data_IF_304038915887
#
_entry.id   IF_304038915887
#
_cell.length_a   1.000
_cell.length_b   1.000
_cell.length_c   1.000
_cell.angle_alpha   90.00
_cell.angle_beta   90.00
_cell.angle_gamma   90.00
#
_symmetry.space_group_name_H-M   'P 1'
#
loop_
_entity.id
_entity.type
_entity.pdbx_description
1 polymer ?
#
# COMPACT_ATOMS: atom_id res chain seq x y z
N UNK A 1 -28.54 -4.30 16.44
CA UNK A 1 -28.27 -5.29 17.02
C UNK A 1 -27.88 -4.11 18.67
N UNK A 2 -28.07 -2.56 18.86
CA UNK A 2 -28.01 -2.09 19.94
C UNK A 2 -29.27 -1.17 19.81
N UNK A 3 -30.53 -1.80 19.78
CA UNK A 3 -31.99 -1.23 19.98
C UNK A 3 -32.03 -1.64 21.03
N UNK A 4 -32.12 -2.86 21.80
CA UNK A 4 -32.21 -3.45 23.03
C UNK A 4 -31.58 -1.95 23.97
N UNK A 5 -30.37 -1.79 24.16
CA UNK A 5 -29.85 -0.70 24.81
C UNK A 5 -30.61 0.93 25.05
N UNK A 6 -31.22 0.91 24.08
CA UNK A 6 -32.10 2.38 24.19
C UNK A 6 -32.85 3.03 24.41
N UNK A 7 -33.84 1.71 24.96
CA UNK A 7 -35.37 1.37 26.30
C UNK A 7 -35.13 0.99 27.17
N UNK A 8 -34.01 1.29 28.10
CA UNK A 8 -33.23 0.76 29.38
C UNK A 8 -33.12 1.72 30.11
N UNK A 9 -33.95 1.99 31.09
CA UNK A 9 -33.85 2.91 32.14
C UNK A 9 -32.15 3.64 32.87
N UNK A 10 -31.86 4.24 32.47
CA UNK A 10 -30.14 4.67 33.48
C UNK A 10 -29.92 4.26 34.33
N UNK A 11 -30.86 3.65 35.32
CA UNK A 11 -30.95 2.86 36.57
C UNK A 11 -30.35 1.31 36.10
N UNK A 12 -31.01 1.18 35.20
CA UNK A 12 -30.81 -0.56 34.89
C UNK A 12 -29.19 -0.60 34.13
N UNK A 13 -28.70 0.32 33.29
CA UNK A 13 -27.29 0.35 33.01
C UNK A 13 -26.24 0.41 33.77
N UNK A 14 -26.67 1.32 35.15
CA UNK A 14 -25.67 1.53 36.30
C UNK A 14 -25.78 0.25 36.95
N UNK A 15 -27.16 -0.82 36.63
CA UNK A 15 -26.84 -1.83 37.80
C UNK A 15 -26.35 -2.94 36.78
N UNK A 16 -26.62 -3.08 36.12
CA UNK A 16 -25.38 -4.08 34.88
C UNK A 16 -24.46 -3.83 34.91
N UNK A 17 -23.75 -2.42 34.33
CA UNK A 17 -22.23 -2.07 34.59
C UNK A 17 -21.84 -2.58 35.61
N UNK A 18 -22.67 -2.04 37.26
CA UNK A 18 -22.15 -2.35 38.37
C UNK A 18 -22.16 -4.16 38.48
N UNK A 19 -23.06 -4.76 38.29
CA UNK A 19 -23.24 -6.36 38.10
C UNK A 19 -21.99 -6.87 37.28
N UNK A 20 -21.55 -6.02 36.43
CA UNK A 20 -20.46 -7.15 35.94
C UNK A 20 -19.01 -6.42 35.93
N UNK A 21 -19.14 -5.53 36.67
CA UNK A 21 -17.84 -5.22 37.62
C UNK A 21 -17.39 -5.87 38.91
N UNK A 22 -18.64 -6.35 39.50
CA UNK A 22 -18.67 -7.09 40.30
C UNK A 22 -18.38 -8.62 40.30
N UNK A 23 -18.87 -8.58 39.27
CA UNK A 23 -18.67 -10.68 38.68
C UNK A 23 -17.36 -10.23 37.59
N UNK A 24 -16.75 -9.63 37.22
CA UNK A 24 -15.35 -9.59 36.98
C UNK A 24 -14.30 -9.37 38.62
N UNK A 25 -14.85 -8.61 39.16
CA UNK A 25 -13.96 -8.40 40.22
C UNK A 25 -13.87 -10.00 41.27
N UNK A 26 -14.97 -10.71 41.19
CA UNK A 26 -14.78 -11.60 42.17
C UNK A 26 -14.31 -12.70 41.24
N UNK A 27 -14.70 -12.86 39.71
CA UNK A 27 -13.80 -13.81 38.92
C UNK A 27 -12.32 -13.86 39.36
N UNK A 28 -11.92 -12.35 39.20
CA UNK A 28 -10.05 -12.41 38.91
C UNK A 28 -9.79 -12.39 40.15
N UNK A 29 -10.54 -12.30 41.41
CA UNK A 29 -9.91 -12.84 42.93
C UNK A 29 -10.40 -14.51 42.74
N UNK A 30 -11.10 -15.17 42.41
CA UNK A 30 -11.02 -16.68 42.45
C UNK A 30 -9.80 -17.10 41.43
N UNK A 31 -9.79 -16.78 40.05
CA UNK A 31 -8.40 -17.14 39.55
C UNK A 31 -7.19 -16.52 39.57
N UNK A 32 -7.33 -15.36 40.53
CA UNK A 32 -5.98 -15.38 41.33
C UNK A 32 -5.64 -15.91 42.55
N UNK A 33 -6.86 -16.68 42.94
CA UNK A 33 -6.30 -18.00 44.01
C UNK A 33 -6.30 -19.36 43.61
N UNK A 34 -6.78 -19.53 42.71
CA UNK A 34 -6.86 -20.70 41.88
C UNK A 34 -5.56 -20.64 41.36
N UNK A 35 -5.19 -19.83 40.91
CA UNK A 35 -3.28 -19.90 40.46
C UNK A 35 -2.59 -19.92 41.52
N UNK A 36 -2.61 -19.63 42.25
CA UNK A 36 -1.53 -19.53 43.31
C UNK A 36 -2.10 -20.69 44.32
N UNK A 37 -3.02 -21.17 44.12
CA UNK A 37 -2.99 -22.72 44.56
C UNK A 37 -2.80 -23.62 44.00
N UNK A 38 -2.25 -23.78 42.80
CA UNK A 38 -1.80 -24.60 41.58
C UNK A 38 -0.44 -23.99 41.07
N UNK A 39 0.22 -23.26 42.06
CA UNK A 39 1.57 -23.36 42.16
C UNK A 39 2.19 -22.32 41.26
N UNK A 40 1.15 -21.52 40.26
CA UNK A 40 1.46 -21.32 38.68
C UNK A 40 2.29 -19.91 38.74
N UNK A 41 3.58 -20.46 38.76
CA UNK A 41 3.96 -18.85 38.68
C UNK A 41 4.26 -17.79 37.66
N UNK A 42 4.03 -16.76 38.29
CA UNK A 42 3.91 -15.66 37.18
C UNK A 42 4.60 -15.88 35.35
N UNK A 43 5.16 -16.33 35.33
CA UNK A 43 5.69 -16.96 33.34
C UNK A 43 4.55 -16.82 32.62
N UNK A 44 3.76 -18.27 33.75
CA UNK A 44 2.51 -18.89 32.64
C UNK A 44 1.53 -17.83 32.16
N UNK A 45 1.18 -16.75 33.13
CA UNK A 45 0.26 -15.97 32.89
C UNK A 45 0.53 -14.74 32.08
N UNK A 46 1.97 -14.19 31.96
CA UNK A 46 2.04 -13.26 30.93
C UNK A 46 2.34 -14.11 29.19
N UNK A 47 2.67 -15.62 29.78
CA UNK A 47 2.79 -16.27 28.25
C UNK A 47 1.33 -16.14 27.45
N UNK A 48 0.45 -16.59 28.19
CA UNK A 48 -1.09 -16.55 28.29
C UNK A 48 -1.08 -15.67 27.43
N UNK A 49 -0.90 -14.63 28.01
CA UNK A 49 -1.29 -13.41 27.81
C UNK A 49 -0.84 -12.61 26.59
N UNK A 50 0.55 -13.02 26.35
CA UNK A 50 1.05 -12.62 25.43
C UNK A 50 0.51 -13.51 24.05
N UNK A 51 0.30 -14.63 24.09
CA UNK A 51 -0.39 -15.59 23.01
C UNK A 51 -1.99 -15.11 22.68
N UNK A 52 -2.23 -14.66 24.14
CA UNK A 52 -3.77 -14.08 23.86
C UNK A 52 -3.84 -12.31 22.70
N UNK A 53 -3.01 -11.77 22.98
CA UNK A 53 -2.30 -10.88 22.10
C UNK A 53 -2.79 -10.89 21.13
N UNK A 54 -1.68 -11.29 20.31
CA UNK A 54 -0.92 -12.08 19.17
C UNK A 54 -2.38 -12.51 18.52
N UNK A 55 -3.24 -13.35 19.05
CA UNK A 55 -4.36 -14.00 18.60
C UNK A 55 -5.19 -12.76 18.06
N UNK A 56 -5.59 -11.98 19.21
CA UNK A 56 -6.34 -10.75 18.98
C UNK A 56 -6.09 -9.62 18.01
N UNK A 57 -4.65 -9.43 17.78
CA UNK A 57 -4.16 -8.88 16.98
C UNK A 57 -4.35 -9.17 15.71
N UNK A 58 -3.88 -10.79 15.35
CA UNK A 58 -4.37 -11.15 14.51
C UNK A 58 -5.57 -11.21 13.27
N UNK A 59 -6.49 -11.42 14.49
CA UNK A 59 -7.96 -11.34 13.71
C UNK A 59 -8.34 -10.17 13.76
N UNK A 60 -7.79 -9.01 14.65
CA UNK A 60 -8.20 -7.52 14.12
C UNK A 60 -7.47 -6.98 13.28
N UNK A 61 -6.45 -7.51 12.37
CA UNK A 61 -5.77 -6.89 11.57
C UNK A 61 -6.45 -6.80 9.90
N UNK A 62 -7.00 -8.08 10.04
CA UNK A 62 -7.83 -8.09 8.81
C UNK A 62 -9.04 -7.07 8.56
N UNK A 63 -9.89 -7.02 9.56
CA UNK A 63 -11.58 -5.88 9.54
C UNK A 63 -10.47 -4.51 9.02
N UNK A 64 -9.40 -4.07 9.77
CA UNK A 64 -8.79 -2.79 9.49
C UNK A 64 -8.10 -2.64 7.98
N UNK A 65 -7.48 -3.63 7.30
CA UNK A 65 -7.09 -3.69 6.25
C UNK A 65 -8.30 -3.93 5.28
N UNK A 66 -9.34 -4.19 5.27
CA UNK A 66 -10.51 -4.12 4.41
C UNK A 66 -10.58 -3.09 4.53
N UNK A 67 -11.08 -1.98 5.48
CA UNK A 67 -11.73 -1.07 5.90
C UNK A 67 -10.67 0.36 5.14
N UNK A 68 -9.70 -0.16 5.80
CA UNK A 68 -8.74 0.75 4.59
C UNK A 68 -8.42 0.32 3.36
N UNK A 69 -8.42 -0.76 2.86
CA UNK A 69 -8.69 -0.58 1.50
C UNK A 69 -10.20 -0.54 0.49
N UNK A 70 -11.15 -0.03 1.56
CA UNK A 70 -12.50 0.71 1.26
C UNK A 70 -12.35 2.13 1.06
N UNK A 71 -11.61 2.62 1.70
CA UNK A 71 -11.58 3.46 1.85
C UNK A 71 -10.76 4.62 0.86
N UNK A 72 -9.72 3.34 0.44
CA UNK A 72 -8.50 3.97 -0.07
C UNK A 72 -9.00 3.91 -2.05
N UNK A 73 -9.94 2.43 -2.12
CA UNK A 73 -11.05 2.60 -3.25
C UNK A 73 -12.09 3.54 -3.27
N UNK A 74 -12.32 4.28 -2.11
CA UNK A 74 -13.28 5.18 -3.01
C UNK A 74 -12.70 6.49 -2.77
N UNK A 75 -11.40 6.88 -2.69
CA UNK A 75 -10.48 7.94 -3.12
C UNK A 75 -10.05 7.61 -4.14
N UNK A 76 -9.68 6.22 -4.52
CA UNK A 76 -9.07 6.01 -6.02
C UNK A 76 -10.15 6.44 -7.23
N UNK A 77 -11.77 5.89 -6.47
CA UNK A 77 -12.42 6.34 -7.84
C UNK A 77 -12.79 7.68 -7.85
N UNK A 78 -12.66 8.80 -6.72
CA UNK A 78 -12.86 10.00 -7.37
C UNK A 78 -11.55 10.66 -8.44
N UNK A 79 -10.70 10.30 -8.69
CA UNK A 79 -9.39 10.36 -9.01
C UNK A 79 -9.07 11.11 -10.56
N UNK A 80 -9.02 11.60 -11.68
CA UNK A 80 -8.85 12.08 -13.00
C UNK A 80 -7.18 12.06 -13.53
N UNK A 81 -7.16 9.89 -13.06
CA UNK A 81 -6.10 9.90 -13.60
C UNK A 81 -5.46 10.07 -15.21
N UNK A 82 -6.29 9.87 -16.09
CA UNK A 82 -5.93 9.85 -17.20
C UNK A 82 -5.44 11.52 -17.59
N UNK A 83 -6.11 12.25 -16.95
CA UNK A 83 -5.98 13.47 -17.11
C UNK A 83 -4.50 14.30 -16.50
N UNK A 84 -4.54 13.57 -15.55
CA UNK A 84 -3.33 14.11 -14.78
C UNK A 84 -1.97 13.51 -16.07
N UNK A 85 -2.21 12.37 -16.41
CA UNK A 85 -0.86 11.73 -16.87
C UNK A 85 -0.44 12.34 -18.63
N UNK A 86 -2.05 12.90 -19.11
CA UNK A 86 -2.37 13.68 -20.56
C UNK A 86 -1.28 14.82 -20.30
N UNK A 87 -1.90 15.59 -18.87
CA UNK A 87 -0.85 16.85 -18.80
C UNK A 87 0.24 16.62 -18.58
N UNK A 88 0.84 15.20 -17.89
CA UNK A 88 2.40 14.78 -17.46
C UNK A 88 3.09 15.17 -19.04
N UNK A 89 2.39 14.47 -20.02
CA UNK A 89 3.06 13.85 -21.24
C UNK A 89 3.40 14.68 -22.10
N UNK A 90 1.96 16.22 -22.11
CA UNK A 90 1.96 17.65 -22.73
C UNK A 90 3.55 18.10 -22.03
N UNK A 91 3.50 18.34 -21.11
CA UNK A 91 4.79 18.92 -20.74
C UNK A 91 5.89 18.30 -20.54
N UNK A 92 6.21 17.29 -21.69
CA UNK A 92 7.34 15.97 -21.77
C UNK A 92 7.49 16.10 -23.17
N UNK A 93 6.63 16.20 -23.70
CA UNK A 93 6.15 15.89 -25.34
C UNK A 93 7.50 16.02 -26.12
N UNK A 94 8.58 16.65 -26.11
CA UNK A 94 9.84 16.54 -27.59
C UNK A 94 10.87 15.45 -26.13
N UNK A 95 10.71 15.28 -24.86
CA UNK A 95 11.00 14.55 -24.64
C UNK A 95 11.13 13.05 -25.23
N UNK A 96 9.66 12.88 -25.05
CA UNK A 96 8.89 11.53 -25.77
C UNK A 96 9.04 11.10 -27.20
N UNK A 97 8.90 12.58 -27.77
CA UNK A 97 9.71 12.07 -29.57
C UNK A 97 10.75 11.53 -29.83
N UNK A 98 11.84 12.24 -28.93
CA UNK A 98 12.95 11.82 -29.13
C UNK A 98 13.42 10.10 -28.39
N UNK A 99 12.73 10.07 -27.53
CA UNK A 99 12.64 8.81 -26.77
C UNK A 99 11.93 7.51 -27.86
N UNK A 100 11.05 7.75 -28.15
CA UNK A 100 10.23 7.18 -29.29
C UNK A 100 10.99 7.29 -30.57
N UNK A 101 11.40 7.65 -30.94
CA UNK A 101 11.77 8.07 -32.09
C UNK A 101 13.71 6.82 -31.99
N UNK A 102 14.57 7.20 -31.02
CA UNK A 102 15.79 6.36 -30.74
C UNK A 102 14.96 4.92 -30.58
N UNK A 103 13.58 4.20 -29.90
CA UNK A 103 13.72 3.54 -29.40
C UNK A 103 12.79 2.27 -30.81
N UNK A 104 12.25 3.62 -32.06
CA UNK A 104 11.78 3.07 -33.23
C UNK A 104 13.37 2.83 -34.01
N UNK A 105 14.04 3.38 -33.95
CA UNK A 105 15.33 3.48 -34.52
C UNK A 105 16.30 2.44 -34.45
N UNK A 106 16.09 1.74 -32.95
CA UNK A 106 16.70 0.76 -32.25
C UNK A 106 15.99 -1.23 -32.38
N UNK A 107 14.56 -0.85 -32.97
CA UNK A 107 13.55 -2.03 -33.29
C UNK A 107 13.96 -2.79 -34.16
N UNK A 108 14.62 -3.82 -34.21
CA UNK A 108 15.04 -4.76 -34.99
C UNK A 108 13.74 -5.58 -36.29
N UNK A 109 12.55 -4.99 -35.77
CA UNK A 109 11.56 -4.91 -36.61
C UNK A 109 11.32 -3.61 -37.92
N UNK A 110 12.39 -2.34 -37.62
CA UNK A 110 12.49 -1.74 -38.49
C UNK A 110 13.54 -1.38 -39.78
N UNK A 111 14.43 -2.87 -39.62
CA UNK A 111 15.91 -3.01 -40.20
C UNK A 111 15.66 -2.82 -41.42
N UNK A 112 14.66 -3.04 -42.06
CA UNK A 112 14.01 -3.31 -43.49
C UNK A 112 13.31 -1.83 -43.84
N UNK A 113 12.89 -1.22 -42.82
CA UNK A 113 12.27 0.06 -43.39
C UNK A 113 12.86 1.49 -43.31
N UNK A 114 14.04 1.28 -42.57
CA UNK A 114 15.28 2.01 -42.20
C UNK A 114 16.37 2.64 -43.24
N UNK A 115 15.68 1.68 -44.55
CA UNK A 115 16.83 2.12 -45.96
C UNK A 115 16.42 3.10 -46.50
N UNK A 116 14.73 3.72 -46.16
CA UNK A 116 14.68 4.66 -47.46
C UNK A 116 14.41 5.57 -47.13
N UNK A 117 15.17 6.48 -47.99
CA UNK A 117 15.25 8.07 -47.66
C UNK A 117 14.07 8.49 -47.39
N UNK A 118 14.28 9.34 -46.30
CA UNK A 118 13.03 10.09 -45.70
C UNK A 118 12.69 9.32 -44.31
N UNK A 119 13.27 8.09 -44.28
CA UNK A 119 12.51 7.70 -43.00
C UNK A 119 12.79 8.44 -41.82
N UNK A 120 13.64 8.88 -41.48
CA UNK A 120 13.47 9.85 -40.51
C UNK A 120 12.53 11.09 -40.23
N UNK A 121 11.90 11.67 -41.34
CA UNK A 121 10.95 12.50 -41.06
C UNK A 121 9.80 12.16 -40.92
N UNK A 122 9.29 10.60 -42.01
CA UNK A 122 8.48 9.80 -41.97
C UNK A 122 8.15 9.50 -40.32
N UNK A 123 9.07 8.59 -39.22
CA UNK A 123 9.01 8.12 -37.98
C UNK A 123 8.38 9.10 -37.32
N UNK A 124 9.42 11.10 -37.39
CA UNK A 124 9.36 11.68 -36.79
C UNK A 124 7.75 12.51 -36.80
N UNK A 125 7.05 12.42 -37.99
CA UNK A 125 5.44 12.89 -38.33
C UNK A 125 4.57 11.71 -37.92
N UNK A 126 5.38 10.71 -37.76
CA UNK A 126 4.35 9.42 -37.48
C UNK A 126 4.14 9.54 -35.56
N UNK A 127 5.24 9.64 -35.28
CA UNK A 127 5.36 9.32 -33.93
C UNK A 127 4.97 10.92 -33.35
N UNK A 128 5.13 11.90 -34.30
CA UNK A 128 4.60 13.19 -33.19
C UNK A 128 2.61 12.99 -33.09
N UNK A 129 2.19 12.27 -34.64
CA UNK A 129 0.64 12.52 -34.76
C UNK A 129 0.27 11.44 -33.45
N UNK A 130 0.87 10.50 -33.63
CA UNK A 130 0.53 9.28 -32.68
C UNK A 130 0.49 9.78 -31.29
N UNK A 131 1.57 10.30 -30.66
CA UNK A 131 1.86 10.88 -29.29
C UNK A 131 0.96 11.83 -29.25
N UNK A 132 0.25 12.89 -29.77
CA UNK A 132 -0.70 14.12 -30.09
C UNK A 132 -1.99 12.92 -29.83
N UNK A 133 -2.33 12.02 -30.67
CA UNK A 133 -3.66 11.40 -30.45
C UNK A 133 -3.97 10.68 -29.27
N UNK A 134 -2.89 9.67 -28.99
CA UNK A 134 -2.80 8.78 -27.53
C UNK A 134 -3.09 10.03 -26.61
N UNK A 135 -2.29 11.52 -26.72
CA UNK A 135 -2.38 12.38 -25.24
C UNK A 135 -4.27 13.34 -25.24
N UNK A 136 -4.47 12.98 -26.23
CA UNK A 136 -6.13 13.35 -27.03
C UNK A 136 -7.10 12.31 -26.64
N UNK A 137 -6.51 11.46 -26.33
CA UNK A 137 -7.46 10.13 -26.13
C UNK A 137 -7.36 9.99 -24.94
N UNK A 138 -6.25 10.31 -23.84
CA UNK A 138 -5.75 10.46 -22.60
C UNK A 138 -6.75 10.84 -21.39
N UNK A 139 -6.60 12.57 -22.29
CA UNK A 139 -7.85 13.87 -21.54
C UNK A 139 -9.44 13.59 -22.17
N UNK A 140 -9.90 12.62 -23.02
CA UNK A 140 -10.92 12.12 -23.46
C UNK A 140 -11.87 11.52 -21.98
N UNK A 141 -13.23 12.05 -21.57
CA UNK A 141 -13.68 11.43 -20.71
C UNK A 141 -14.10 9.90 -20.34
N UNK A 142 -14.80 9.85 -21.69
CA UNK A 142 -14.15 8.00 -21.64
C UNK A 142 -13.31 7.10 -21.33
N UNK A 143 -11.96 7.71 -21.75
CA UNK A 143 -10.81 6.76 -21.38
C UNK A 143 -10.91 7.03 -19.97
N UNK A 144 -11.00 8.41 -19.17
CA UNK A 144 -11.27 8.19 -17.73
C UNK A 144 -12.18 6.93 -16.96
N UNK A 145 -13.38 7.46 -17.58
CA UNK A 145 -14.22 5.94 -16.73
C UNK A 145 -13.74 4.99 -17.30
N UNK A 146 -12.90 4.29 -18.51
CA UNK A 146 -12.23 3.21 -18.54
C UNK A 146 -11.23 2.70 -17.87
N UNK A 147 -10.24 3.26 -17.57
CA UNK A 147 -9.42 3.26 -16.61
C UNK A 147 -9.96 3.45 -15.41
N UNK A 148 -11.07 4.17 -14.48
CA UNK A 148 -11.72 4.43 -13.78
C UNK A 148 -12.25 2.50 -12.66
N UNK A 149 -12.53 2.23 -14.38
CA UNK A 149 -13.75 0.87 -14.48
C UNK A 149 -12.34 -0.40 -13.99
N UNK A 150 -11.27 -0.05 -15.15
CA UNK A 150 -10.08 -1.03 -14.86
C UNK A 150 -9.80 -1.12 -13.36
N UNK A 151 -9.65 0.18 -12.59
CA UNK A 151 -8.69 0.59 -11.36
C UNK A 151 -9.94 -0.14 -10.18
N UNK A 152 -10.86 -0.15 -10.65
CA UNK A 152 -11.71 -0.22 -9.56
C UNK A 152 -12.40 -1.82 -9.80
N UNK A 153 -12.19 -2.54 -10.76
CA UNK A 153 -12.11 -4.26 -10.87
C UNK A 153 -10.91 -4.80 -10.07
N UNK A 154 -9.68 -4.35 -10.48
CA UNK A 154 -8.24 -4.42 -9.53
C UNK A 154 -8.36 -4.35 -8.25
N UNK A 155 -8.94 -3.20 -7.38
CA UNK A 155 -9.15 -2.95 -6.22
C UNK A 155 -9.93 -4.00 -5.46
N UNK A 156 -11.06 -4.08 -6.26
CA UNK A 156 -11.79 -5.52 -5.55
C UNK A 156 -11.18 -6.98 -6.12
N UNK A 157 -10.32 -7.26 -6.72
CA UNK A 157 -9.44 -8.29 -6.70
C UNK A 157 -8.57 -8.26 -5.20
N UNK A 158 -7.77 -7.22 -5.71
CA UNK A 158 -7.10 -7.10 -4.20
C UNK A 158 -7.67 -6.84 -2.83
N UNK A 159 -8.66 -7.09 -2.89
CA UNK A 159 -9.49 -7.00 -1.32
C UNK A 159 -9.79 -8.15 -1.29
N UNK A 160 -10.27 -9.07 -2.26
CA UNK A 160 -10.85 -10.61 -2.13
C UNK A 160 -9.32 -11.14 -1.82
N UNK A 161 -8.40 -11.44 -2.39
CA UNK A 161 -6.84 -11.57 -2.46
C UNK A 161 -6.54 -11.16 -1.30
N UNK A 162 -6.50 -10.30 -0.48
CA UNK A 162 -6.51 -10.33 1.31
C UNK A 162 -7.69 -11.11 1.99
N UNK A 163 -9.07 -10.88 2.12
CA UNK A 163 -9.85 -11.37 2.87
C UNK A 163 -9.64 -12.92 2.71
N UNK A 164 -8.68 -13.62 1.28
CA UNK A 164 -8.84 -14.71 1.26
C UNK A 164 -7.42 -15.43 1.97
N UNK A 165 -6.60 -13.77 2.74
CA UNK A 165 -5.31 -14.45 2.90
C UNK A 165 -4.04 -14.98 1.86
N UNK A 166 -4.61 -14.49 0.69
CA UNK A 166 -3.51 -14.84 -0.05
C UNK A 166 -2.01 -14.34 -0.41
N UNK A 167 -2.06 -12.93 0.14
CA UNK A 167 -0.95 -12.21 0.67
C UNK A 167 0.07 -12.47 1.42
N UNK A 168 -0.39 -13.72 2.75
CA UNK A 168 0.83 -14.30 3.84
C UNK A 168 0.95 -15.38 3.34
N UNK A 169 1.08 -15.78 1.55
CA UNK A 169 1.91 -16.14 0.68
C UNK A 169 3.21 -15.78 0.43
N UNK A 170 3.11 -14.73 0.11
CA UNK A 170 3.90 -14.32 -0.43
C UNK A 170 5.08 -13.92 0.02
N UNK A 171 6.48 -14.23 1.06
CA UNK A 171 7.55 -14.15 1.08
C UNK A 171 7.62 -12.49 1.25
N UNK A 172 8.02 -12.25 2.76
CA UNK A 172 8.21 -10.89 3.31
C UNK A 172 8.87 -10.03 2.06
N UNK A 173 8.57 -9.11 1.96
CA UNK A 173 9.06 -7.92 0.70
C UNK A 173 10.73 -8.14 1.69
N UNK A 174 11.61 -8.33 0.99
CA UNK A 174 13.07 -8.25 0.95
C UNK A 174 13.59 -6.40 0.99
N UNK A 175 14.02 -6.07 1.31
CA UNK A 175 14.39 -4.72 1.48
C UNK A 175 14.62 -4.67 -0.17
N UNK A 176 14.12 -3.53 -0.83
CA UNK A 176 14.87 -2.95 -2.01
C UNK A 176 16.14 -3.26 -2.04
N UNK A 177 16.75 -4.01 -3.24
CA UNK A 177 18.42 -3.84 -3.17
C UNK A 177 19.02 -2.55 -2.86
N UNK A 178 20.09 -2.08 -2.20
CA UNK A 178 20.62 -0.88 -2.25
C UNK A 178 21.02 -0.46 -3.82
N UNK A 179 20.61 0.83 -3.41
CA UNK A 179 20.39 1.48 -5.07
C UNK A 179 22.16 0.62 -5.85
N UNK A 180 22.40 -0.07 -6.94
CA UNK A 180 23.53 0.19 -7.27
C UNK A 180 24.48 1.50 -7.37
N UNK A 181 25.78 0.89 -7.07
CA UNK A 181 26.63 2.22 -7.06
C UNK A 181 26.61 3.11 -8.57
N UNK A 182 26.26 2.40 -9.59
CA UNK A 182 26.41 3.45 -10.84
C UNK A 182 24.91 4.10 -11.28
N UNK A 183 23.66 3.70 -10.19
CA UNK A 183 22.77 4.69 -10.41
C UNK A 183 22.54 5.80 -8.96
N UNK A 184 23.72 5.80 -8.34
CA UNK A 184 23.50 6.82 -7.24
C UNK A 184 23.80 8.26 -7.81
N UNK A 185 24.25 8.42 -9.09
CA UNK A 185 24.94 9.50 -9.74
C UNK A 185 23.28 10.48 -10.43
N UNK A 186 22.37 9.63 -10.19
CA UNK A 186 21.00 10.13 -11.24
C UNK A 186 20.15 11.42 -9.97
N UNK A 187 20.28 11.14 -8.53
CA UNK A 187 19.47 12.29 -8.17
C UNK A 187 20.49 13.54 -8.03
N UNK A 188 19.54 14.43 -8.64
CA UNK A 188 19.66 15.73 -8.44
C UNK A 188 19.49 16.02 -7.00
N UNK A 189 19.53 17.11 -6.07
CA UNK A 189 19.78 18.26 -4.99
C UNK A 189 18.25 17.15 -4.02
N UNK A 190 19.14 17.03 -2.85
CA UNK A 190 18.53 17.40 -1.98
C UNK A 190 19.99 17.84 -1.24
N UNK A 191 19.81 18.89 -0.16
CA UNK A 191 20.81 19.62 0.15
C UNK A 191 20.86 18.83 1.81
N UNK A 192 22.10 19.50 2.41
CA UNK A 192 22.86 18.59 3.64
C UNK A 192 21.50 18.89 4.80
N UNK A 193 21.13 17.60 5.08
CA UNK A 193 20.08 17.39 6.62
C UNK A 193 21.34 17.56 7.66
N UNK A 194 21.62 18.36 8.01
CA UNK A 194 22.96 18.90 9.62
C UNK A 194 21.80 18.29 10.44
N UNK A 195 21.86 17.06 11.16
CA UNK A 195 21.18 16.67 11.90
C UNK A 195 21.72 16.17 12.87
N UNK A 196 22.81 16.41 14.13
CA UNK A 196 23.76 15.43 14.75
C UNK A 196 22.95 14.38 16.07
N UNK A 197 23.86 13.47 16.51
CA UNK A 197 23.90 13.20 17.34
C UNK A 197 22.88 11.89 17.97
N UNK A 198 23.27 10.54 18.55
CA UNK A 198 25.14 9.89 18.78
C UNK A 198 25.06 8.07 18.92
N UNK A 199 26.11 7.85 18.71
CA UNK A 199 26.60 7.00 19.80
C UNK A 199 25.78 5.27 18.56
N UNK A 200 26.65 4.70 17.81
CA UNK A 200 26.79 2.96 18.68
C UNK A 200 28.66 3.14 17.80
N UNK A 201 29.78 2.71 18.64
CA UNK A 201 30.55 2.07 18.76
C UNK A 201 30.54 0.64 18.68
N UNK A 202 30.88 0.29 17.08
CA UNK A 202 31.46 -1.06 17.17
C UNK A 202 32.72 -1.33 16.70
N UNK A 203 33.78 -1.75 17.52
CA UNK A 203 34.83 -2.18 17.88
C UNK A 203 35.60 -3.37 16.96
N UNK A 204 36.37 -3.21 16.58
CA UNK A 204 37.03 -3.95 15.68
C UNK A 204 37.77 -5.10 16.31
N UNK A 205 38.01 -6.52 15.87
CA UNK A 205 39.02 -7.31 15.97
C UNK A 205 38.21 -8.25 15.29
N UNK A 206 39.51 -8.86 14.11
CA UNK A 206 40.65 -9.02 13.95
C UNK A 206 40.87 -10.31 14.21
N UNK A 207 40.71 -11.30 14.13
CA UNK A 207 41.62 -12.96 13.88
C UNK A 207 40.49 -13.61 13.06
#
# INVERSE_FOLDING_TARGET
MIDWLRDRSVWELVWLTLLVLVVLTVLSAFATRALVRRGMRAPFVIRFFNRIQERVVEVVKRPITIAVLDEVADVIQTGHYTRNISAALVENHDALIDLVSEKVRNDPSSRVVSRIPGYDAIVGQVSETTLRVLIEMLGDPRMDELVSDLLRNNLQQIKLAVRERQNEAVPAHTPPDPVPPHLRHISPMTGPVSGGGPGSTYDATGR
#
